data_IF_654262865302
#
_entry.id   IF_654262865302
#
_cell.length_a   1.000
_cell.length_b   1.000
_cell.length_c   1.000
_cell.angle_alpha   90.00
_cell.angle_beta   90.00
_cell.angle_gamma   90.00
#
_symmetry.space_group_name_H-M   'P 1'
#
loop_
_entity.id
_entity.type
_entity.pdbx_description
1 polymer ?
#
# COMPACT_ATOMS: atom_id res chain seq x y z
N UNK A 1 -19.45 8.53 -9.44
CA UNK A 1 -19.45 9.00 -11.30
C UNK A 1 -18.27 7.74 -11.66
N UNK A 2 -18.38 7.54 -13.66
CA UNK A 2 -17.36 7.30 -13.95
C UNK A 2 -16.26 8.13 -14.48
N UNK A 3 -16.51 9.16 -14.12
CA UNK A 3 -15.28 10.32 -14.48
C UNK A 3 -14.30 10.53 -12.98
N UNK A 4 -15.04 10.60 -11.93
CA UNK A 4 -14.29 10.31 -10.58
C UNK A 4 -13.50 9.50 -10.64
N UNK A 5 -13.91 7.64 -11.30
CA UNK A 5 -13.15 6.33 -11.19
C UNK A 5 -11.89 6.91 -11.97
N UNK A 6 -12.25 6.97 -13.18
CA UNK A 6 -11.23 7.81 -14.44
C UNK A 6 -10.00 8.47 -13.78
N UNK A 7 -10.28 9.51 -12.52
CA UNK A 7 -9.15 10.26 -11.96
C UNK A 7 -8.36 9.41 -10.83
N UNK A 8 -8.82 8.30 -10.69
CA UNK A 8 -8.13 7.39 -9.62
C UNK A 8 -7.02 6.37 -10.73
N UNK A 9 -5.89 6.56 -10.06
CA UNK A 9 -4.59 5.91 -10.72
C UNK A 9 -4.12 4.84 -9.68
N UNK A 10 -4.09 3.26 -10.11
CA UNK A 10 -3.84 2.33 -9.55
C UNK A 10 -2.62 1.52 -10.46
N UNK A 11 -1.92 1.74 -9.04
CA UNK A 11 -0.41 1.04 -9.61
C UNK A 11 0.26 -0.02 -8.79
N UNK A 12 1.31 -0.77 -10.07
CA UNK A 12 1.49 -1.86 -9.16
C UNK A 12 2.98 -1.16 -8.57
N UNK A 13 2.96 -1.53 -7.10
CA UNK A 13 4.02 -1.21 -6.38
C UNK A 13 4.86 -2.49 -5.54
N UNK A 14 5.99 -2.13 -5.27
CA UNK A 14 6.26 -4.06 -4.87
C UNK A 14 7.40 -3.71 -3.48
N UNK A 15 6.46 -4.35 -2.03
CA UNK A 15 6.66 -4.00 -0.98
C UNK A 15 8.47 -4.08 -0.88
N UNK A 16 9.36 -3.43 -0.65
CA UNK A 16 10.81 -3.02 -0.42
C UNK A 16 10.89 -2.89 1.18
N UNK A 17 10.00 -2.91 2.24
CA UNK A 17 9.98 -2.58 3.67
C UNK A 17 9.10 -2.65 4.15
N UNK A 18 8.57 -3.33 5.36
CA UNK A 18 7.71 -3.24 6.04
C UNK A 18 7.56 -3.18 7.33
N UNK A 19 7.44 -1.97 8.47
CA UNK A 19 7.68 -2.22 9.50
C UNK A 19 6.47 -1.95 10.75
N UNK A 20 6.46 -3.07 11.87
CA UNK A 20 5.08 -1.76 12.72
C UNK A 20 5.65 -0.76 13.34
N UNK A 21 4.48 0.15 13.33
CA UNK A 21 4.84 1.55 13.69
C UNK A 21 4.81 1.41 15.06
N UNK A 22 5.61 2.27 15.95
CA UNK A 22 5.75 2.38 17.44
C UNK A 22 4.22 3.34 17.95
N UNK A 23 3.83 3.14 19.10
CA UNK A 23 2.56 4.34 19.29
C UNK A 23 1.39 3.82 18.45
N UNK A 24 1.45 2.72 17.81
CA UNK A 24 0.06 2.28 17.56
C UNK A 24 0.01 0.53 17.29
N UNK A 25 -1.19 0.28 17.23
CA UNK A 25 -1.43 -1.40 17.30
C UNK A 25 -1.99 -1.46 15.86
N UNK A 26 -2.27 -0.72 15.02
CA UNK A 26 -2.54 -0.97 14.12
C UNK A 26 -2.20 -0.39 12.65
N UNK A 27 -1.47 0.54 12.85
CA UNK A 27 -0.50 1.17 11.06
C UNK A 27 0.66 0.21 11.20
N UNK A 28 0.96 0.00 9.75
CA UNK A 28 2.04 -0.57 9.01
C UNK A 28 2.80 0.46 8.34
N UNK A 29 4.32 0.06 8.36
CA UNK A 29 4.42 1.58 7.42
C UNK A 29 5.52 0.76 6.45
N UNK A 30 5.05 0.99 5.15
CA UNK A 30 5.44 0.47 4.03
C UNK A 30 6.02 1.23 3.31
N UNK A 31 7.45 0.91 2.90
CA UNK A 31 8.32 1.50 1.86
C UNK A 31 8.00 0.62 0.49
N UNK A 32 7.63 1.39 -0.35
CA UNK A 32 6.83 0.72 -2.07
C UNK A 32 7.80 1.10 -2.48
N UNK A 33 8.08 0.63 -4.06
CA UNK A 33 8.72 1.35 -5.47
C UNK A 33 7.71 0.63 -6.03
N UNK A 34 6.78 1.93 -6.31
CA UNK A 34 5.31 2.31 -7.70
C UNK A 34 5.87 2.75 -8.49
N UNK A 35 7.26 2.26 -9.18
CA UNK A 35 7.86 3.43 -10.46
C UNK A 35 8.23 4.58 -10.56
N UNK A 36 8.65 5.03 -9.42
CA UNK A 36 9.25 6.73 -8.98
C UNK A 36 10.13 7.13 -9.42
N UNK A 37 10.91 6.24 -8.94
CA UNK A 37 12.27 6.41 -9.32
C UNK A 37 12.93 6.54 -7.52
N UNK A 38 11.57 6.95 -6.76
CA UNK A 38 12.30 6.96 -5.10
C UNK A 38 11.59 6.08 -4.74
N UNK A 39 11.75 5.50 -3.70
CA UNK A 39 10.21 4.67 -2.34
C UNK A 39 9.30 5.46 -2.25
N UNK A 40 8.19 5.15 -2.07
CA UNK A 40 6.89 5.80 -1.25
C UNK A 40 6.84 5.40 0.00
N UNK A 41 6.70 6.16 0.77
CA UNK A 41 6.03 5.32 2.18
C UNK A 41 4.14 5.59 2.14
N UNK A 42 3.89 4.65 2.24
CA UNK A 42 2.45 4.39 3.50
C UNK A 42 2.64 3.99 4.49
N UNK A 43 1.47 4.36 4.76
CA UNK A 43 1.03 3.80 6.34
C UNK A 43 -0.94 3.31 5.79
N UNK A 44 -0.47 1.86 6.66
CA UNK A 44 -1.96 1.34 6.30
C UNK A 44 -2.31 0.15 7.63
N UNK A 45 -3.92 0.45 7.98
CA UNK A 45 -3.85 0.11 9.51
C UNK A 45 -4.75 -1.38 9.05
N UNK A 46 -3.51 -2.08 8.84
CA UNK A 46 -3.77 -3.55 8.49
C UNK A 46 -2.98 -4.40 9.41
N UNK A 47 -2.41 -3.77 10.77
CA UNK A 47 -1.42 -4.43 10.98
C UNK A 47 -1.67 -5.94 12.05
N UNK A 48 -3.09 -5.68 12.69
CA UNK A 48 -3.81 -6.67 13.01
C UNK A 48 -3.61 -7.97 12.43
N UNK A 49 -4.05 -7.65 10.60
CA UNK A 49 -4.60 -9.05 10.11
C UNK A 49 -2.95 -9.42 9.15
N UNK A 50 -2.05 -8.87 9.78
CA UNK A 50 -0.73 -9.10 9.41
C UNK A 50 0.30 -9.30 10.65
N UNK A 51 0.29 -10.27 11.79
CA UNK A 51 1.45 -10.40 12.37
C UNK A 51 2.34 -10.46 12.60
N UNK A 52 2.48 -11.26 11.61
CA UNK A 52 4.08 -11.29 10.76
C UNK A 52 4.09 -10.90 9.87
N UNK A 53 4.17 -9.45 9.64
CA UNK A 53 4.37 -8.44 8.76
C UNK A 53 5.59 -8.66 7.62
N UNK A 54 6.40 -9.22 8.04
CA UNK A 54 7.76 -9.40 7.11
C UNK A 54 7.27 -10.09 6.02
N UNK A 55 6.27 -11.40 5.99
CA UNK A 55 5.90 -11.94 4.83
C UNK A 55 5.40 -11.24 3.57
N UNK A 56 5.23 -9.53 3.86
CA UNK A 56 4.72 -8.94 2.75
C UNK A 56 6.32 -8.45 2.14
N UNK A 57 7.16 -8.93 2.48
CA UNK A 57 7.91 -8.30 1.71
C UNK A 57 8.35 -8.88 0.31
N UNK A 58 8.59 -7.95 -0.75
CA UNK A 58 8.72 -8.49 -1.98
C UNK A 58 7.44 -8.88 -2.58
N UNK A 59 6.20 -8.68 -1.94
CA UNK A 59 5.41 -8.63 -2.82
C UNK A 59 4.99 -7.87 -3.71
N UNK A 60 4.21 -7.48 -5.11
CA UNK A 60 3.78 -6.79 -5.53
C UNK A 60 2.25 -6.31 -5.43
N UNK A 61 2.02 -5.43 -4.53
CA UNK A 61 0.58 -4.66 -4.53
C UNK A 61 -0.08 -3.71 -5.53
N UNK A 62 -1.41 -3.39 -5.22
CA UNK A 62 -2.19 -2.76 -6.46
C UNK A 62 -2.24 -1.76 -4.81
N UNK A 63 -1.41 -0.27 -5.59
CA UNK A 63 -1.40 1.04 -4.68
C UNK A 63 -2.66 1.90 -5.09
N UNK A 64 -3.51 3.05 -4.83
CA UNK A 64 -4.29 3.93 -5.41
C UNK A 64 -2.65 5.26 -5.07
N UNK A 65 -1.88 5.47 -5.85
CA UNK A 65 -0.74 6.65 -6.38
C UNK A 65 -1.51 8.09 -6.56
N UNK A 66 -2.45 8.38 -6.76
CA UNK A 66 -2.29 9.63 -6.92
C UNK A 66 -3.22 10.45 -6.06
N UNK A 67 -3.34 10.22 -4.96
CA UNK A 67 -3.82 10.57 -3.82
C UNK A 67 -2.66 11.87 -3.45
N UNK A 68 -3.53 12.65 -2.72
CA UNK A 68 -2.86 14.07 -2.06
C UNK A 68 -2.07 13.00 -0.64
N UNK A 69 -0.88 13.69 -0.45
CA UNK A 69 -0.18 12.75 0.70
C UNK A 69 -1.04 13.17 2.00
N UNK A 70 -0.77 12.28 3.16
CA UNK A 70 -1.23 12.53 3.84
C UNK A 70 -0.48 12.13 5.65
N UNK A 71 -0.61 13.14 6.21
CA UNK A 71 0.12 13.39 7.45
C UNK A 71 -0.27 12.71 8.03
N UNK A 72 0.37 11.33 9.15
CA UNK A 72 -0.35 10.20 9.83
C UNK A 72 0.04 10.32 11.44
N UNK A 73 -0.62 10.40 12.03
CA UNK A 73 0.26 10.53 13.38
C UNK A 73 1.67 11.16 13.84
N UNK A 74 1.09 12.82 13.75
CA UNK A 74 1.83 13.91 13.66
C UNK A 74 3.52 13.69 12.82
N UNK A 75 3.48 12.36 12.61
CA UNK A 75 5.38 12.41 12.24
C UNK A 75 5.04 11.72 10.80
N UNK A 76 4.45 10.95 10.28
CA UNK A 76 4.56 10.35 8.87
C UNK A 76 3.64 10.93 7.81
N UNK A 77 4.53 10.82 6.50
CA UNK A 77 3.56 11.40 5.76
C UNK A 77 3.31 9.95 4.56
N UNK A 78 1.96 9.48 4.70
CA UNK A 78 1.65 8.48 3.60
C UNK A 78 1.25 9.24 2.39
N UNK A 79 1.79 8.29 1.18
CA UNK A 79 2.05 8.56 -0.35
C UNK A 79 0.89 8.43 -0.66
N UNK A 80 0.05 7.65 -0.53
CA UNK A 80 -0.93 6.51 -1.08
C UNK A 80 -1.93 5.39 -0.33
N UNK A 81 -2.68 4.71 -0.83
CA UNK A 81 -3.31 3.94 -0.23
C UNK A 81 -2.81 2.56 -0.49
N UNK A 82 -3.03 1.32 0.07
CA UNK A 82 -3.28 0.13 -0.52
C UNK A 82 -4.49 -0.55 -0.60
N UNK A 83 -4.63 -0.96 -1.38
CA UNK A 83 -5.59 -1.69 -1.79
C UNK A 83 -6.16 -3.38 -1.11
N UNK A 84 -6.75 -3.47 -0.68
CA UNK A 84 -6.88 -4.91 0.56
C UNK A 84 -8.89 -5.25 0.06
N UNK A 85 -8.99 -6.73 0.83
CA UNK A 85 -10.36 -7.07 0.57
C UNK A 85 -10.73 -7.80 1.72
N UNK A 86 -11.87 -7.31 2.28
CA UNK A 86 -12.06 -8.02 3.64
C UNK A 86 -13.20 -9.24 3.51
N UNK A 87 -13.27 -10.02 4.35
CA UNK A 87 -14.19 -10.91 4.43
C UNK A 87 -13.80 -11.96 5.16
N UNK A 88 -15.15 -12.08 6.06
CA UNK A 88 -15.62 -13.07 7.28
C UNK A 88 -14.56 -12.49 8.63
N UNK A 89 -14.10 -11.29 8.21
CA UNK A 89 -13.44 -10.85 8.88
C UNK A 89 -11.77 -11.14 9.02
N UNK A 90 -11.43 -11.50 7.86
CA UNK A 90 -10.17 -11.58 7.55
C UNK A 90 -9.76 -10.54 6.28
N UNK A 91 -9.09 -9.90 6.32
CA UNK A 91 -8.22 -9.37 5.15
C UNK A 91 -7.42 -9.79 4.51
N UNK A 92 -7.19 -8.99 3.08
CA UNK A 92 -6.06 -10.15 2.04
C UNK A 92 -5.53 -8.25 1.29
N UNK A 93 -4.51 -7.78 1.16
CA UNK A 93 -3.88 -7.11 0.32
C UNK A 93 -4.05 -7.57 -1.12
N UNK A 94 -4.29 -7.03 -1.96
CA UNK A 94 -4.65 -7.21 -3.23
C UNK A 94 -3.11 -7.43 -4.06
N UNK A 95 -2.41 -8.50 -4.59
CA UNK A 95 -1.40 -8.75 -5.15
C UNK A 95 -1.64 -8.61 -6.60
N UNK A 96 -0.43 -8.70 -7.21
CA UNK A 96 0.02 -8.43 -8.86
C UNK A 96 0.35 -9.94 -9.09
N UNK A 97 0.86 -10.24 -10.39
CA UNK A 97 1.45 -11.01 -10.50
C UNK A 97 3.09 -11.19 -10.61
N UNK A 98 4.16 -11.58 -9.98
CA UNK A 98 5.16 -10.71 -9.89
C UNK A 98 5.92 -10.27 -11.03
N UNK A 99 5.87 -10.92 -12.56
CA UNK A 99 6.11 -10.57 -13.96
C UNK A 99 5.75 -8.89 -13.91
N UNK A 100 4.89 -8.66 -13.45
CA UNK A 100 4.19 -7.29 -13.95
C UNK A 100 5.02 -6.37 -13.55
N UNK A 101 5.58 -5.22 -14.17
CA UNK A 101 6.90 -4.27 -13.81
C UNK A 101 6.15 -3.34 -12.93
N UNK A 102 7.05 -2.79 -11.57
CA UNK A 102 6.88 -2.06 -10.93
C UNK A 102 6.38 -0.40 -11.32
N UNK A 103 5.32 -0.03 -11.28
CA UNK A 103 4.84 1.03 -11.59
C UNK A 103 3.56 1.02 -12.55
N UNK A 104 3.17 0.01 -13.05
CA UNK A 104 2.55 -0.73 -14.16
C UNK A 104 1.12 -0.31 -13.87
N UNK A 105 0.70 0.32 -14.96
CA UNK A 105 -0.96 1.63 -13.90
C UNK A 105 -2.06 0.07 -14.53
N UNK A 106 -2.88 0.10 -13.38
CA UNK A 106 -4.07 -1.30 -13.62
C UNK A 106 -5.44 -0.40 -13.82
N UNK A 107 -6.19 -0.74 -14.69
CA UNK A 107 -7.31 0.12 -15.37
C UNK A 107 -7.70 -0.67 -16.44
#
# INVERSE_FOLDING_TARGET
KFEDFDKVEIRVAEVKEVEKVEGSDKLLRFRLDAGDGEDRQILSGIAKFYPNEQELVGKKLQVVANLKPRKMMKKYVSQGMILSAEHDGKLTVLTVDPSVPNGSVIG
#
